data_IF_625295445773
#
_entry.id   IF_625295445773
#
_cell.length_a   1.000
_cell.length_b   1.000
_cell.length_c   1.000
_cell.angle_alpha   90.00
_cell.angle_beta   90.00
_cell.angle_gamma   90.00
#
_symmetry.space_group_name_H-M   'P 1'
#
loop_
_entity.id
_entity.type
_entity.pdbx_description
1 polymer ?
#
# COMPACT_ATOMS: atom_id res chain seq x y z
N UNK A 1 16.99 3.95 4.85
CA UNK A 1 16.18 5.52 4.67
C UNK A 1 15.64 5.96 5.53
N UNK A 2 15.41 7.48 5.49
CA UNK A 2 14.69 7.78 6.67
C UNK A 2 13.49 8.33 5.93
N UNK A 3 12.05 7.44 6.42
CA UNK A 3 11.14 7.89 5.85
C UNK A 3 10.15 8.91 6.09
N UNK A 4 10.38 9.77 7.44
CA UNK A 4 9.73 10.92 7.42
C UNK A 4 10.41 12.07 6.52
N UNK A 5 12.06 12.01 6.94
CA UNK A 5 12.79 12.98 5.94
C UNK A 5 12.32 12.98 3.98
N UNK A 6 12.06 11.57 3.64
CA UNK A 6 11.57 11.39 2.65
C UNK A 6 10.70 12.24 2.29
N UNK A 7 9.59 11.78 3.45
CA UNK A 7 8.07 12.25 2.67
C UNK A 7 8.07 13.83 3.36
N UNK A 8 9.45 14.54 3.93
CA UNK A 8 8.64 15.55 4.41
C UNK A 8 9.38 16.48 2.57
N UNK A 9 10.32 16.13 2.54
CA UNK A 9 11.01 17.01 0.98
C UNK A 9 10.68 16.59 -0.04
N UNK A 10 10.01 15.27 -0.14
CA UNK A 10 9.12 14.92 -1.23
C UNK A 10 7.68 16.13 -1.83
N UNK A 11 7.06 16.05 -0.54
CA UNK A 11 6.17 16.56 -0.63
C UNK A 11 6.16 17.93 -0.50
N UNK A 12 7.37 18.70 -0.19
CA UNK A 12 7.41 20.42 -0.52
C UNK A 12 6.77 21.15 -1.67
N UNK A 13 5.87 22.20 -1.25
CA UNK A 13 5.34 23.18 -2.55
C UNK A 13 3.65 22.17 -2.12
N UNK A 14 3.55 21.20 -1.40
CA UNK A 14 1.77 20.67 -1.68
C UNK A 14 1.12 21.05 -0.40
N UNK A 15 0.16 21.10 -0.79
CA UNK A 15 -0.98 21.53 0.50
C UNK A 15 -0.75 21.39 1.94
N UNK A 16 -0.98 22.22 2.62
CA UNK A 16 -0.16 21.51 4.07
C UNK A 16 -1.17 19.96 4.55
N UNK A 17 -2.12 19.92 4.67
CA UNK A 17 -3.01 19.25 4.78
C UNK A 17 -2.77 17.50 3.70
N UNK A 18 -2.37 18.05 2.91
CA UNK A 18 -1.44 16.56 1.98
C UNK A 18 -0.16 16.36 3.02
N UNK A 19 0.52 17.39 3.17
CA UNK A 19 1.73 17.02 3.97
C UNK A 19 1.92 16.68 5.28
N UNK A 20 1.33 17.09 6.62
CA UNK A 20 0.78 16.33 7.39
C UNK A 20 0.27 14.87 6.94
N UNK A 21 -0.75 14.84 6.04
CA UNK A 21 -1.01 13.04 6.00
C UNK A 21 0.17 12.06 5.56
N UNK A 22 0.96 13.08 4.52
CA UNK A 22 2.05 11.90 3.99
C UNK A 22 2.95 11.67 5.19
N UNK A 23 2.93 12.97 5.68
CA UNK A 23 4.37 12.63 7.04
C UNK A 23 3.38 12.15 8.53
N UNK A 24 2.03 11.45 8.46
CA UNK A 24 1.67 11.01 9.74
C UNK A 24 1.71 9.49 9.04
N UNK A 25 1.68 9.47 7.76
CA UNK A 25 1.86 7.77 7.31
C UNK A 25 3.23 7.20 7.03
N UNK A 26 3.91 8.42 7.02
CA UNK A 26 5.68 7.88 7.38
C UNK A 26 5.92 7.86 8.61
N UNK A 27 5.33 8.54 9.86
CA UNK A 27 5.16 8.37 10.73
C UNK A 27 4.78 6.22 11.40
N UNK A 28 3.50 6.58 10.78
CA UNK A 28 2.56 5.51 11.66
C UNK A 28 2.72 3.73 10.39
N UNK A 29 2.84 4.18 9.52
CA UNK A 29 3.29 3.01 8.30
C UNK A 29 4.93 2.34 8.65
N UNK A 30 4.76 1.29 9.22
CA UNK A 30 6.29 0.84 8.96
C UNK A 30 7.18 -0.11 8.01
N UNK A 31 7.25 1.05 7.40
CA UNK A 31 7.94 1.36 5.87
C UNK A 31 9.46 0.70 5.39
N UNK A 32 10.15 0.77 6.48
CA UNK A 32 11.46 0.03 6.70
C UNK A 32 11.59 -1.38 6.13
N UNK A 33 10.69 -2.30 6.79
CA UNK A 33 10.22 -4.15 7.09
C UNK A 33 9.54 -4.24 5.57
N UNK A 34 8.84 -3.19 5.12
CA UNK A 34 7.86 -3.74 3.85
C UNK A 34 8.95 -3.09 2.59
N UNK A 35 9.72 -2.12 2.87
CA UNK A 35 10.39 -1.60 1.77
C UNK A 35 11.76 -2.93 1.56
N UNK A 36 11.89 -3.33 2.59
CA UNK A 36 13.08 -4.80 2.33
C UNK A 36 12.30 -5.81 1.50
N UNK A 37 11.41 -6.43 1.35
CA UNK A 37 10.74 -7.04 0.61
C UNK A 37 10.37 -6.97 -0.90
N UNK A 38 10.81 -5.50 -1.11
CA UNK A 38 10.61 -5.20 -2.39
C UNK A 38 12.20 -6.03 -3.43
N UNK A 39 12.16 -6.46 -4.81
CA UNK A 39 13.55 -6.58 -5.10
C UNK A 39 14.16 -5.07 -5.57
N UNK A 40 15.51 -5.52 -6.04
CA UNK A 40 16.14 -4.37 -6.02
C UNK A 40 16.39 -4.26 -7.66
N UNK A 41 15.74 -4.86 -8.69
CA UNK A 41 15.43 -4.51 -10.04
C UNK A 41 14.24 -4.96 -10.20
N UNK A 42 13.70 -5.22 -11.44
CA UNK A 42 12.50 -5.24 -12.53
C UNK A 42 11.31 -4.49 -12.48
N UNK A 43 10.07 -4.68 -12.31
CA UNK A 43 8.60 -4.13 -12.32
C UNK A 43 8.04 -3.61 -11.21
N UNK A 44 7.27 -3.24 -10.36
CA UNK A 44 6.92 -2.73 -9.71
C UNK A 44 5.52 -1.89 -9.14
N UNK A 45 4.70 -2.67 -9.05
CA UNK A 45 3.03 -1.94 -8.93
C UNK A 45 2.58 -1.84 -7.48
N UNK A 46 2.45 -0.01 -7.27
CA UNK A 46 1.83 -0.14 -5.80
C UNK A 46 0.24 0.78 -6.40
N UNK A 47 -0.61 -0.70 -6.12
CA UNK A 47 -1.74 -0.95 -5.97
C UNK A 47 -2.90 0.58 -4.69
N UNK A 48 -3.32 1.02 -5.00
CA UNK A 48 -3.68 2.08 -3.95
C UNK A 48 -3.14 2.83 -3.71
N UNK A 49 -2.19 2.88 -4.65
CA UNK A 49 -0.91 4.05 -4.13
C UNK A 49 -0.94 5.21 -3.32
N UNK A 50 -2.70 5.72 -3.37
CA UNK A 50 -2.27 7.50 -2.64
C UNK A 50 -2.11 8.22 -3.56
N UNK A 51 -1.14 9.20 -2.45
CA UNK A 51 -0.28 10.13 -3.00
C UNK A 51 1.33 9.58 -2.99
N UNK A 52 1.79 8.34 -3.34
CA UNK A 52 2.17 8.04 -3.92
C UNK A 52 3.81 7.61 -3.24
N UNK A 53 3.54 7.64 -1.58
CA UNK A 53 4.44 7.67 -0.80
C UNK A 53 5.46 6.44 -1.00
N UNK A 54 4.98 5.55 -0.72
CA UNK A 54 5.78 4.07 -1.03
C UNK A 54 6.44 4.51 -2.31
N UNK A 55 6.18 4.80 -3.13
CA UNK A 55 6.49 4.62 -4.58
C UNK A 55 7.93 5.57 -4.53
N UNK A 56 7.41 6.79 -4.11
CA UNK A 56 8.40 7.97 -3.61
C UNK A 56 9.64 7.33 -3.15
N UNK A 57 9.36 6.44 -2.00
CA UNK A 57 10.22 5.77 -0.99
C UNK A 57 11.46 5.17 -2.02
N UNK A 58 10.79 4.36 -2.42
CA UNK A 58 11.47 3.44 -3.73
C UNK A 58 12.01 4.04 -4.64
N UNK A 59 11.64 5.05 -5.40
CA UNK A 59 12.59 5.58 -6.30
C UNK A 59 13.81 6.43 -5.72
N UNK A 60 13.71 7.17 -4.47
CA UNK A 60 14.65 7.54 -3.87
C UNK A 60 15.69 6.57 -2.78
N UNK A 61 15.90 5.24 -3.37
CA UNK A 61 16.72 4.17 -2.24
C UNK A 61 17.35 3.98 -3.68
N UNK A 62 18.72 4.69 -3.23
CA UNK A 62 19.85 4.26 -4.52
C UNK A 62 20.24 2.94 -5.01
N UNK A 63 19.81 1.68 -3.79
CA UNK A 63 20.19 0.52 -4.02
C UNK A 63 18.70 -0.29 -4.73
N UNK A 64 17.94 0.27 -5.73
CA UNK A 64 16.79 0.37 -6.69
C UNK A 64 16.49 1.23 -7.36
N UNK A 65 17.87 1.69 -8.10
CA UNK A 65 17.80 2.37 -9.11
C UNK A 65 17.52 1.86 -10.39
N UNK A 66 17.54 0.46 -10.55
CA UNK A 66 17.06 -0.82 -11.68
C UNK A 66 15.44 -0.93 -11.58
N UNK A 67 14.72 -0.18 -10.15
CA UNK A 67 12.91 -0.41 -10.76
C UNK A 67 12.36 0.16 -11.29
N UNK A 68 11.57 -0.38 -12.43
CA UNK A 68 10.71 0.79 -13.24
C UNK A 68 9.45 0.47 -12.01
N UNK A 69 8.67 1.55 -11.27
CA UNK A 69 7.43 2.10 -10.91
C UNK A 69 6.69 2.58 -11.72
N UNK A 70 5.32 1.79 -11.26
CA UNK A 70 4.01 2.18 -11.42
C UNK A 70 2.89 2.02 -10.01
N UNK A 71 2.43 3.26 -9.94
CA UNK A 71 1.53 2.99 -8.89
C UNK A 71 -0.08 3.55 -9.52
N UNK A 72 -1.18 2.96 -9.01
CA UNK A 72 -2.81 2.70 -9.27
C UNK A 72 -3.13 3.33 -8.53
N UNK A 73 -4.08 4.38 -8.67
CA UNK A 73 -5.18 4.70 -7.74
C UNK A 73 -6.48 5.25 -8.20
N UNK A 74 -7.44 4.90 -7.92
CA UNK A 74 -9.07 5.09 -8.28
C UNK A 74 -8.95 6.82 -8.41
N UNK A 75 -8.29 7.63 -7.19
CA UNK A 75 -8.91 8.91 -6.44
C UNK A 75 -7.64 9.92 -7.87
N UNK A 76 -8.30 10.61 -9.00
CA UNK A 76 -7.70 11.37 -9.85
C UNK A 76 -6.84 12.42 -9.32
N UNK A 77 -7.23 13.39 -8.10
CA UNK A 77 -6.40 14.26 -7.28
C UNK A 77 -5.31 13.76 -6.56
N UNK A 78 -5.34 12.62 -5.87
CA UNK A 78 -4.48 11.67 -5.31
C UNK A 78 -3.07 11.30 -6.26
N UNK A 79 -3.31 11.16 -7.74
CA UNK A 79 -2.22 10.44 -9.00
C UNK A 79 -1.95 11.52 -9.02
N UNK A 80 -2.97 12.79 -9.20
CA UNK A 80 -2.18 14.49 -9.56
C UNK A 80 -1.32 14.92 -8.80
N UNK A 81 -0.87 14.74 -7.81
CA UNK A 81 -0.40 14.81 -6.64
C UNK A 81 1.01 13.61 -6.43
N UNK A 82 0.55 12.68 -6.74
CA UNK A 82 1.27 11.71 -6.38
C UNK A 82 3.02 12.20 -8.03
N UNK A 83 2.14 12.49 -9.05
CA UNK A 83 2.82 13.15 -10.64
C UNK A 83 3.84 13.93 -10.06
N UNK A 84 3.49 14.81 -9.48
CA UNK A 84 4.48 16.59 -8.81
C UNK A 84 5.47 16.10 -7.96
N UNK A 85 5.17 14.96 -6.95
CA UNK A 85 6.08 14.74 -6.13
C UNK A 85 7.12 13.93 -5.89
N UNK A 86 6.77 12.81 -7.40
CA UNK A 86 8.00 11.84 -7.73
C UNK A 86 8.92 11.89 -9.00
N UNK A 87 10.30 11.84 -8.88
CA UNK A 87 11.14 11.80 -9.79
C UNK A 87 10.80 11.39 -11.35
N UNK A 88 11.50 11.73 -12.20
CA UNK A 88 11.39 11.31 -13.54
C UNK A 88 11.24 9.72 -13.87
N UNK A 89 10.69 9.01 -14.55
CA UNK A 89 10.59 7.79 -14.56
C UNK A 89 9.90 6.93 -14.12
N UNK A 90 8.94 7.47 -12.92
CA UNK A 90 7.85 6.81 -12.35
C UNK A 90 6.21 7.35 -13.00
N UNK A 91 5.69 6.37 -13.02
CA UNK A 91 4.65 6.39 -13.98
C UNK A 91 3.54 6.11 -12.33
N UNK A 92 2.16 6.77 -12.71
CA UNK A 92 0.97 7.21 -11.68
C UNK A 92 -0.11 7.10 -12.70
N UNK A 93 -1.07 6.38 -12.67
CA UNK A 93 -2.46 6.71 -13.00
C UNK A 93 -3.44 6.11 -12.28
N UNK A 94 -5.04 6.76 -12.98
CA UNK A 94 -5.62 6.15 -12.59
C UNK A 94 -6.56 4.97 -13.33
N UNK A 95 -5.57 4.12 -14.02
CA UNK A 95 -5.96 2.95 -14.39
C UNK A 95 -6.34 1.76 -13.66
N UNK A 96 -7.48 1.05 -14.13
CA UNK A 96 -7.85 -0.09 -13.33
C UNK A 96 -6.88 -1.30 -13.27
N UNK A 97 -6.64 -2.00 -12.64
CA UNK A 97 -5.84 -3.19 -12.07
C UNK A 97 -6.13 -4.64 -13.02
N UNK A 98 -7.45 -4.46 -13.48
CA UNK A 98 -7.87 -5.47 -14.65
C UNK A 98 -7.43 -4.74 -15.94
N UNK A 99 -6.82 -3.89 -16.27
CA UNK A 99 -6.28 -3.40 -17.64
C UNK A 99 -4.94 -3.65 -18.07
N UNK A 100 -4.18 -4.24 -16.71
CA UNK A 100 -2.99 -5.16 -16.72
C UNK A 100 -2.95 -6.58 -17.00
N UNK A 101 -3.35 -6.97 -18.65
CA UNK A 101 -3.89 -8.13 -19.17
C UNK A 101 -2.58 -9.79 -19.27
N UNK A 102 -1.79 -9.03 -18.90
CA UNK A 102 -0.47 -9.62 -19.00
C UNK A 102 0.30 -9.82 -18.08
N UNK A 103 1.17 -10.73 -17.85
CA UNK A 103 1.99 -10.63 -16.57
C UNK A 103 3.53 -9.66 -16.99
N UNK A 104 3.41 -8.25 -16.54
CA UNK A 104 4.16 -7.33 -16.56
C UNK A 104 5.17 -7.15 -15.22
N UNK A 105 4.71 -7.37 -13.98
CA UNK A 105 5.69 -6.84 -12.73
C UNK A 105 6.22 -8.04 -11.94
N UNK A 106 7.35 -7.79 -11.76
CA UNK A 106 7.86 -8.69 -10.73
C UNK A 106 7.73 -8.55 -9.08
N UNK A 107 7.26 -7.23 -8.73
CA UNK A 107 6.33 -7.45 -7.62
C UNK A 107 4.99 -6.26 -7.55
N UNK A 108 4.12 -7.03 -6.51
CA UNK A 108 2.88 -6.16 -6.98
C UNK A 108 2.45 -5.77 -5.46
N UNK A 109 2.40 -4.33 -4.87
CA UNK A 109 1.87 -4.77 -3.34
C UNK A 109 0.84 -3.66 -3.56
N UNK A 110 0.09 -4.00 -2.03
CA UNK A 110 -0.99 -3.53 -1.30
C UNK A 110 -1.14 -2.83 -0.02
N UNK A 111 -1.02 -1.86 0.02
CA UNK A 111 -0.94 -1.41 1.69
C UNK A 111 -1.51 -0.74 2.03
N UNK A 112 -2.50 -0.70 3.08
CA UNK A 112 -3.08 -0.20 3.75
C UNK A 112 -4.59 -0.17 2.91
N UNK A 113 -5.14 -0.98 1.79
CA UNK A 113 -5.96 -0.69 1.01
C UNK A 113 -7.41 -1.62 1.38
N UNK A 114 -7.10 -3.33 1.62
CA UNK A 114 -8.24 -4.11 1.71
C UNK A 114 -9.07 -3.89 2.54
N UNK A 115 -8.82 -3.44 3.71
CA UNK A 115 -9.57 -2.63 4.92
C UNK A 115 -10.30 -1.82 4.44
N UNK A 116 -9.92 -1.25 3.59
CA UNK A 116 -10.98 0.16 3.09
C UNK A 116 -12.06 -0.37 1.74
N UNK A 117 -12.25 -1.78 1.16
CA UNK A 117 -12.92 -1.70 0.50
C UNK A 117 -13.78 -3.52 1.05
N UNK A 118 -14.85 -3.30 0.63
CA UNK A 118 -15.51 -4.48 0.82
C UNK A 118 -15.21 -6.04 0.59
N UNK A 119 -15.29 -7.00 1.43
CA UNK A 119 -14.59 -8.31 1.24
C UNK A 119 -15.11 -8.75 0.55
N UNK A 120 -16.21 -8.70 -0.64
CA UNK A 120 -16.13 -9.31 -1.75
C UNK A 120 -15.57 -8.77 -2.98
N UNK A 121 -14.93 -7.64 -2.92
CA UNK A 121 -14.17 -7.50 -4.18
C UNK A 121 -12.53 -7.81 -4.04
N UNK A 122 -12.16 -8.71 -2.64
CA UNK A 122 -10.76 -8.88 -2.93
C UNK A 122 -10.43 -9.84 -3.45
N UNK A 123 -11.40 -11.21 -3.67
CA UNK A 123 -11.07 -11.88 -4.81
C UNK A 123 -10.88 -11.51 -6.38
N UNK A 124 -11.54 -10.53 -6.46
CA UNK A 124 -11.33 -9.52 -8.09
C UNK A 124 -9.54 -8.81 -7.75
N UNK A 125 -9.44 -8.10 -7.02
CA UNK A 125 -8.02 -7.44 -6.41
C UNK A 125 -7.31 -8.27 -6.10
N UNK A 126 -7.20 -9.53 -5.66
CA UNK A 126 -6.25 -10.71 -5.93
C UNK A 126 -5.59 -11.21 -7.05
N UNK A 127 -6.58 -11.96 -7.36
CA UNK A 127 -6.89 -12.16 -8.56
C UNK A 127 -6.23 -11.37 -10.13
N UNK A 128 -6.88 -10.16 -9.36
CA UNK A 128 -6.16 -9.37 -10.79
C UNK A 128 -4.76 -9.10 -10.64
N UNK A 129 -4.12 -8.92 -9.23
CA UNK A 129 -1.98 -8.87 -8.73
C UNK A 129 -1.82 -10.33 -9.11
N UNK A 130 -2.71 -11.36 -9.39
CA UNK A 130 -2.01 -12.63 -9.94
C UNK A 130 -1.79 -12.99 -11.33
N UNK A 131 -2.87 -12.40 -11.76
CA UNK A 131 -3.22 -12.25 -13.49
C UNK A 131 -1.82 -11.35 -13.67
N UNK A 132 -1.75 -9.89 -13.19
CA UNK A 132 -0.32 -9.21 -13.55
C UNK A 132 0.95 -9.45 -13.06
N UNK A 133 1.04 -10.03 -12.07
CA UNK A 133 2.34 -10.41 -11.65
C UNK A 133 2.97 -11.77 -12.74
N UNK A 134 4.07 -11.57 -13.05
CA UNK A 134 5.21 -12.66 -13.41
C UNK A 134 5.28 -14.17 -12.85
N UNK A 135 5.37 -15.42 -13.53
CA UNK A 135 5.55 -16.35 -13.16
C UNK A 135 7.17 -16.33 -11.57
N UNK A 136 6.90 -16.20 -10.60
CA UNK A 136 7.75 -16.59 -9.67
C UNK A 136 7.80 -15.14 -8.69
N UNK A 137 6.86 -14.10 -9.09
CA UNK A 137 6.89 -12.67 -8.75
C UNK A 137 6.23 -12.42 -7.59
N UNK A 138 6.29 -11.39 -6.93
CA UNK A 138 5.75 -11.61 -5.62
C UNK A 138 4.52 -10.45 -5.27
N UNK A 139 3.33 -11.02 -4.22
CA UNK A 139 2.80 -10.13 -3.92
C UNK A 139 3.15 -9.52 -2.28
N UNK A 140 3.27 -8.45 -1.90
CA UNK A 140 3.40 -7.84 -0.81
C UNK A 140 2.28 -7.08 -0.42
N UNK A 141 1.64 -7.71 0.63
CA UNK A 141 0.28 -7.04 1.03
C UNK A 141 0.49 -6.61 2.70
N UNK A 142 0.08 -5.15 3.30
CA UNK A 142 0.60 -4.77 3.63
C UNK A 142 -1.10 -3.90 4.73
N UNK A 143 -1.39 -5.03 5.96
CA UNK A 143 -2.73 -4.15 6.33
C UNK A 143 -3.02 -3.40 7.83
N UNK A 144 -3.69 -3.20 8.40
CA UNK A 144 -4.32 -3.23 9.72
C UNK A 144 -5.27 -4.13 10.10
N UNK A 145 -5.02 -4.69 11.42
CA UNK A 145 -5.37 -5.61 11.46
C UNK A 145 -6.14 -5.31 12.84
N UNK A 146 -7.59 -6.49 13.28
CA UNK A 146 -8.64 -6.07 13.93
C UNK A 146 -7.84 -6.48 15.88
N UNK A 147 -6.32 -6.83 15.70
CA UNK A 147 -5.73 -7.14 16.94
C UNK A 147 -5.21 -6.37 18.15
N UNK A 148 -4.74 -6.14 19.30
CA UNK A 148 -5.88 -6.61 20.28
C UNK A 148 -7.13 -5.70 19.88
N UNK A 149 -8.24 -6.35 20.13
CA UNK A 149 -9.47 -5.47 20.16
C UNK A 149 -9.87 -4.03 20.73
N UNK A 150 -9.11 -4.31 21.58
CA UNK A 150 -9.58 -2.70 22.33
C UNK A 150 -8.94 -1.42 21.11
N UNK A 151 -7.93 -1.76 21.02
CA UNK A 151 -7.22 -1.39 19.82
C UNK A 151 -7.61 -0.92 18.73
N UNK A 152 -9.04 -1.49 18.33
CA UNK A 152 -9.53 -1.32 17.44
C UNK A 152 -10.72 -0.13 17.34
N UNK A 153 -11.02 -0.59 18.56
CA UNK A 153 -12.22 0.94 19.49
C UNK A 153 -11.39 1.89 19.05
N UNK A 154 -10.43 1.93 20.24
CA UNK A 154 -9.73 3.41 19.62
C UNK A 154 -9.20 3.72 18.26
N UNK A 155 -8.91 2.85 17.42
CA UNK A 155 -8.69 3.74 16.03
C UNK A 155 -10.43 3.70 15.07
N UNK A 156 -11.02 3.38 15.30
CA UNK A 156 -12.38 3.32 14.83
C UNK A 156 -13.07 4.77 15.25
N UNK A 157 -12.55 5.45 16.78
CA UNK A 157 -13.10 6.80 17.25
C UNK A 157 -12.17 7.86 16.61
N UNK A 158 -10.93 7.60 16.72
CA UNK A 158 -10.09 8.65 15.84
C UNK A 158 -10.30 8.46 14.39
N UNK A 159 -10.51 7.54 13.34
CA UNK A 159 -10.81 7.46 12.38
C UNK A 159 -12.50 8.35 11.90
N UNK A 160 -13.57 8.10 12.89
CA UNK A 160 -14.53 9.01 13.07
C UNK A 160 -14.56 10.26 13.35
N UNK A 161 -13.27 10.68 14.01
CA UNK A 161 -13.32 12.12 14.23
C UNK A 161 -12.54 12.77 13.43
N UNK A 162 -12.07 11.88 12.71
CA UNK A 162 -10.70 12.36 10.91
C UNK A 162 -11.90 12.21 10.07
N UNK A 163 -12.86 11.57 9.64
CA UNK A 163 -13.68 11.50 8.94
C UNK A 163 -14.72 12.90 9.12
N UNK A 164 -15.35 12.96 10.06
CA UNK A 164 -16.24 14.06 10.54
C UNK A 164 -15.29 15.60 10.53
N UNK A 165 -13.95 15.58 10.90
CA UNK A 165 -13.25 16.92 10.85
C UNK A 165 -12.76 17.12 9.17
N UNK A 166 -12.61 16.44 8.60
CA UNK A 166 -10.86 16.38 7.53
C UNK A 166 -11.84 15.93 6.22
N UNK A 167 -12.88 14.88 6.08
CA UNK A 167 -13.47 14.66 4.92
C UNK A 167 -12.79 14.32 3.81
N UNK A 168 -11.81 13.21 4.31
CA UNK A 168 -9.98 12.64 3.86
C UNK A 168 -10.56 11.39 3.03
N UNK A 169 -11.60 10.38 3.75
CA UNK A 169 -12.17 9.45 2.57
C UNK A 169 -13.07 9.65 2.64
N UNK A 170 -13.32 9.76 1.08
CA UNK A 170 -14.54 8.88 0.43
C UNK A 170 -14.34 7.12 0.13
N UNK A 171 -14.96 6.38 1.68
CA UNK A 171 -14.97 5.45 1.60
C UNK A 171 -15.66 4.93 2.00
N UNK A 172 -16.40 3.87 2.15
CA UNK A 172 -17.07 2.76 3.51
C UNK A 172 -16.52 2.76 4.63
N UNK A 173 -17.24 2.52 5.51
CA UNK A 173 -16.40 2.17 6.78
C UNK A 173 -15.22 1.38 7.18
N UNK A 174 -14.06 1.74 7.88
CA UNK A 174 -13.21 0.15 7.46
C UNK A 174 -13.32 -0.47 7.86
N UNK A 175 -13.14 -1.70 7.12
CA UNK A 175 -13.70 -3.17 7.60
C UNK A 175 -11.97 -4.04 8.13
N UNK A 176 -11.93 -3.94 9.72
CA UNK A 176 -10.40 -4.20 10.33
C UNK A 176 -10.80 -6.31 10.29
N UNK A 177 -9.95 -6.97 9.53
CA UNK A 177 -9.57 -8.35 9.63
C UNK A 177 -8.69 -8.92 10.36
N UNK A 178 -8.98 -10.42 10.88
CA UNK A 178 -8.10 -10.79 10.98
C UNK A 178 -7.18 -11.25 10.29
N UNK A 179 -5.68 -11.80 11.04
CA UNK A 179 -4.38 -11.98 9.70
C UNK A 179 -4.87 -13.46 9.10
N UNK A 180 -5.63 -14.31 9.47
CA UNK A 180 -5.99 -15.42 8.98
C UNK A 180 -6.90 -15.43 7.77
N UNK A 181 -7.77 -14.23 7.86
CA UNK A 181 -8.78 -13.49 6.84
C UNK A 181 -8.37 -13.28 5.47
N UNK A 182 -7.01 -12.48 5.88
CA UNK A 182 -6.41 -11.68 4.98
C UNK A 182 -5.01 -12.54 4.12
N UNK A 183 -4.71 -14.29 5.02
CA UNK A 183 -3.94 -15.39 4.28
C UNK A 183 -5.12 -16.11 3.63
N UNK A 184 -6.44 -16.61 4.10
CA UNK A 184 -7.22 -17.40 3.17
C UNK A 184 -7.63 -16.70 1.74
N UNK A 185 -7.86 -14.74 1.88
CA UNK A 185 -8.18 -15.04 0.34
C UNK A 185 -6.80 -14.80 -0.70
N UNK A 186 -5.50 -14.54 0.24
CA UNK A 186 -4.57 -14.41 -1.07
C UNK A 186 -3.88 -15.54 -1.44
N UNK A 187 -4.06 -16.64 -0.42
CA UNK A 187 -4.47 -18.20 -0.63
C UNK A 187 -5.75 -18.63 -1.97
N UNK A 188 -6.25 -18.59 -1.41
CA UNK A 188 -7.89 -18.45 -2.62
C UNK A 188 -7.58 -17.61 -3.84
N UNK A 189 -6.76 -16.38 -4.19
CA UNK A 189 -6.39 -15.98 -5.24
C UNK A 189 -5.35 -17.00 -6.08
N UNK A 190 -4.69 -18.19 -5.11
CA UNK A 190 -3.68 -18.46 -5.97
C UNK A 190 -2.34 -18.36 -5.77
N UNK A 191 -1.81 -17.66 -4.86
CA UNK A 191 -0.76 -17.11 -4.54
C UNK A 191 -0.49 -18.87 -3.47
N UNK A 192 0.82 -19.10 -2.98
CA UNK A 192 1.47 -19.51 -2.22
C UNK A 192 2.44 -18.90 -1.07
N UNK A 193 2.00 -18.83 0.58
CA UNK A 193 2.57 -18.05 1.43
C UNK A 193 4.07 -18.27 1.47
N UNK A 194 4.67 -16.94 1.39
CA UNK A 194 6.40 -17.13 1.50
C UNK A 194 6.67 -16.76 3.08
N UNK A 195 5.60 -16.08 3.96
CA UNK A 195 5.92 -15.04 4.92
C UNK A 195 4.67 -14.27 5.56
N UNK A 196 4.69 -14.47 6.69
CA UNK A 196 3.22 -14.02 7.32
C UNK A 196 3.95 -13.61 8.73
N UNK A 197 3.78 -11.94 9.34
CA UNK A 197 4.94 -11.42 10.39
C UNK A 197 3.75 -10.57 11.02
N UNK A 198 3.43 -9.86 11.97
CA UNK A 198 3.19 -8.92 12.85
C UNK A 198 4.26 -7.88 12.60
N UNK A 199 4.18 -6.34 12.50
CA UNK A 199 4.57 -5.68 11.80
C UNK A 199 4.79 -4.95 13.22
N UNK A 200 6.51 -4.24 14.02
CA UNK A 200 6.02 -3.31 14.76
C UNK A 200 6.35 -2.15 14.24
N UNK A 201 5.01 -1.49 15.23
CA UNK A 201 4.69 0.17 15.02
C UNK A 201 5.64 1.17 16.23
N UNK A 202 5.78 2.14 15.97
CA UNK A 202 6.25 2.89 17.19
C UNK A 202 4.95 3.79 17.61
N UNK A 203 3.79 3.20 17.11
CA UNK A 203 2.29 3.42 17.38
C UNK A 203 1.67 2.38 18.35
N UNK A 204 0.29 2.44 18.44
CA UNK A 204 -0.35 1.53 18.92
C UNK A 204 -1.06 0.83 17.89
N UNK A 205 -1.12 0.98 16.57
CA UNK A 205 -1.69 0.53 15.45
C UNK A 205 -1.28 -1.31 15.08
N UNK A 206 -2.07 -2.01 15.23
CA UNK A 206 -1.14 -3.66 14.80
C UNK A 206 -1.41 -3.46 13.26
N UNK A 207 -0.52 -3.48 12.86
CA UNK A 207 -0.25 -4.25 11.43
C UNK A 207 0.43 -5.64 11.41
N UNK A 208 -0.14 -5.55 9.91
CA UNK A 208 0.60 -7.80 9.51
C UNK A 208 0.97 -7.19 8.31
N UNK A 209 1.99 -8.05 7.88
CA UNK A 209 3.03 -8.23 6.55
C UNK A 209 2.53 -9.74 5.90
N UNK A 210 2.04 -9.54 4.83
CA UNK A 210 1.87 -10.92 4.05
C UNK A 210 2.99 -10.86 3.23
N UNK A 211 3.89 -11.59 2.55
CA UNK A 211 4.46 -11.65 0.76
C UNK A 211 4.36 -13.37 0.84
N UNK A 212 3.98 -12.99 -0.36
CA UNK A 212 3.10 -14.46 -1.07
C UNK A 212 4.04 -14.54 -2.44
N UNK A 213 3.57 -15.69 -3.60
CA UNK A 213 4.40 -15.92 -4.70
C UNK A 213 3.34 -16.46 -5.80
N UNK A 214 3.22 -15.66 -6.81
CA UNK A 214 2.88 -16.66 -7.72
C UNK A 214 3.89 -17.75 -8.35
N UNK A 215 2.78 -18.76 -7.48
CA UNK A 215 3.37 -20.37 -8.28
C UNK A 215 3.31 -20.74 -9.99
#
# INVERSE_FOLDING_TARGET
MNSLRTAWNAYEGEPLTTRAHVVARALTCPFGPLIDRFPTRGAVLDVGCGHGLLINLLARDPSRCGLRLVGIDHDAAKIERARRTAPSGVDFSTRELNSFSEPAFDAICIVDVLYTVKRQVWGEILGGCFRALRPGGRLIVKEVVDRPRWKYWAIMAQETLSVSLFGITKGERPHFEAPATYRQAIVAAGFGMAEELPLKSANWISHYLFVARKI
#
